data_IF_411316733630
#
_entry.id   IF_411316733630
#
_cell.length_a   1.000
_cell.length_b   1.000
_cell.length_c   1.000
_cell.angle_alpha   90.00
_cell.angle_beta   90.00
_cell.angle_gamma   90.00
#
_symmetry.space_group_name_H-M   'P 1'
#
loop_
_entity.id
_entity.type
_entity.pdbx_description
1 polymer ?
#
# COMPACT_ATOMS: atom_id res chain seq x y z
N UNK A 1 65.58 25.09 34.34
CA UNK A 1 64.47 23.99 34.26
C UNK A 1 63.02 24.16 33.61
N UNK A 2 63.16 23.97 32.28
CA UNK A 2 61.85 24.04 31.20
C UNK A 2 61.28 22.62 31.73
N UNK A 3 59.64 22.87 32.18
CA UNK A 3 58.35 21.69 31.96
C UNK A 3 58.32 21.79 30.64
N UNK A 4 58.06 20.40 30.20
CA UNK A 4 57.48 20.69 29.06
C UNK A 4 57.40 18.75 29.21
N UNK A 5 56.09 18.07 28.42
CA UNK A 5 54.76 17.97 28.57
C UNK A 5 53.89 17.07 28.46
N UNK A 6 52.88 16.54 28.75
CA UNK A 6 52.47 15.40 28.91
C UNK A 6 52.05 15.04 27.51
N UNK A 7 52.31 13.57 27.15
CA UNK A 7 51.69 12.80 25.79
C UNK A 7 50.33 12.86 26.30
N UNK A 8 49.97 13.72 25.17
CA UNK A 8 48.38 13.48 24.57
C UNK A 8 48.14 12.29 24.52
N UNK A 9 47.23 11.63 24.69
CA UNK A 9 46.32 10.10 24.78
C UNK A 9 45.37 10.36 23.17
N UNK A 10 45.97 10.68 22.11
CA UNK A 10 45.95 9.81 20.86
C UNK A 10 44.63 8.63 20.62
N UNK A 11 43.61 8.90 20.88
CA UNK A 11 42.91 7.69 20.36
C UNK A 11 43.44 7.27 19.06
N UNK A 12 44.21 6.29 18.60
CA UNK A 12 44.44 5.97 17.25
C UNK A 12 43.19 5.45 16.75
N UNK A 13 42.16 5.39 15.92
CA UNK A 13 41.26 5.27 15.38
C UNK A 13 41.54 3.77 14.72
N UNK A 14 41.42 3.37 15.09
CA UNK A 14 40.68 1.93 15.00
C UNK A 14 40.96 1.25 13.36
N UNK A 15 41.38 0.71 12.72
CA UNK A 15 40.95 0.78 11.30
C UNK A 15 40.26 -0.48 11.04
N UNK A 16 39.07 -0.93 10.48
CA UNK A 16 38.67 -1.96 9.75
C UNK A 16 39.59 -2.83 9.53
N UNK A 17 40.42 -3.69 10.07
CA UNK A 17 40.95 -4.92 9.84
C UNK A 17 40.94 -6.18 8.85
N UNK A 18 39.34 -6.24 9.00
CA UNK A 18 38.63 -7.76 8.29
C UNK A 18 37.06 -7.28 7.91
N UNK A 19 36.41 -7.19 6.85
CA UNK A 19 35.21 -7.47 6.28
C UNK A 19 34.75 -7.97 5.16
N UNK A 20 33.93 -9.26 5.70
CA UNK A 20 33.26 -10.42 4.89
C UNK A 20 31.95 -9.78 4.20
N UNK A 21 32.08 -9.90 3.03
CA UNK A 21 30.81 -9.93 2.33
C UNK A 21 30.39 -11.25 2.07
N UNK A 22 29.47 -12.15 2.20
CA UNK A 22 28.46 -13.17 1.92
C UNK A 22 27.42 -12.81 1.13
N UNK A 23 27.69 -13.53 -0.41
CA UNK A 23 26.59 -13.03 -0.84
C UNK A 23 25.42 -14.17 -0.50
N UNK A 24 24.20 -13.27 -0.69
CA UNK A 24 23.10 -14.39 -0.01
C UNK A 24 22.18 -14.45 -1.17
N UNK A 25 22.17 -13.56 -2.61
CA UNK A 25 21.60 -13.73 -3.72
C UNK A 25 22.39 -13.35 -4.85
N UNK A 26 22.24 -14.28 -5.66
CA UNK A 26 22.62 -14.11 -7.09
C UNK A 26 21.38 -13.70 -8.05
N UNK A 27 21.43 -12.13 -8.27
CA UNK A 27 20.68 -11.65 -9.56
C UNK A 27 20.88 -11.80 -10.22
N UNK A 28 20.59 -11.43 -11.60
CA UNK A 28 21.60 -10.88 -12.93
C UNK A 28 21.59 -9.47 -13.01
N UNK A 29 23.06 -8.97 -13.19
CA UNK A 29 23.55 -7.70 -13.51
C UNK A 29 22.78 -7.45 -14.74
N UNK A 30 21.53 -7.25 -14.70
CA UNK A 30 21.01 -5.95 -16.26
C UNK A 30 21.75 -5.05 -16.38
N UNK A 31 23.07 -5.32 -16.61
CA UNK A 31 24.17 -3.91 -17.10
C UNK A 31 23.67 -2.68 -16.94
N UNK A 32 23.80 -1.81 -16.36
CA UNK A 32 23.14 -0.46 -16.41
C UNK A 32 24.62 -0.03 -16.82
N UNK A 33 24.80 0.02 -18.72
CA UNK A 33 26.17 0.61 -19.20
C UNK A 33 25.38 2.38 -18.72
N UNK A 34 26.30 2.88 -18.03
CA UNK A 34 26.39 4.25 -17.71
C UNK A 34 26.75 5.22 -19.01
N UNK A 35 25.86 5.67 -19.79
CA UNK A 35 26.02 6.63 -20.67
C UNK A 35 26.76 7.48 -20.39
N UNK A 36 28.34 8.06 -21.17
CA UNK A 36 28.86 9.00 -20.94
C UNK A 36 28.32 10.77 -20.62
N UNK A 37 27.14 10.80 -21.49
CA UNK A 37 26.70 11.75 -21.89
C UNK A 37 24.79 11.66 -21.74
N UNK A 38 24.15 12.89 -21.29
CA UNK A 38 22.92 13.31 -21.33
C UNK A 38 22.09 12.72 -20.43
N UNK A 39 21.57 11.56 -20.80
CA UNK A 39 20.39 10.58 -19.99
C UNK A 39 20.62 9.93 -18.74
N UNK A 40 21.48 9.49 -18.01
CA UNK A 40 22.29 8.86 -17.57
C UNK A 40 22.46 9.63 -15.86
N UNK A 41 23.36 10.65 -16.11
CA UNK A 41 23.24 11.76 -15.12
C UNK A 41 21.64 11.58 -14.29
N UNK A 42 20.50 12.18 -14.92
CA UNK A 42 19.71 11.89 -13.76
C UNK A 42 19.16 10.91 -13.14
N UNK A 43 19.42 9.73 -13.85
CA UNK A 43 18.80 8.32 -13.41
C UNK A 43 19.84 8.42 -12.11
N UNK A 44 21.39 8.19 -12.05
CA UNK A 44 22.11 8.67 -11.47
C UNK A 44 21.94 9.21 -9.95
N UNK A 45 21.75 10.52 -10.23
CA UNK A 45 21.61 11.27 -9.47
C UNK A 45 19.90 10.42 -8.30
N UNK A 46 18.62 10.24 -8.75
CA UNK A 46 17.92 9.57 -8.42
C UNK A 46 18.23 7.98 -7.85
N UNK A 47 19.07 7.23 -8.08
CA UNK A 47 19.37 6.29 -7.62
C UNK A 47 20.56 6.37 -6.22
N UNK A 48 21.08 7.78 -6.76
CA UNK A 48 22.43 7.92 -5.52
C UNK A 48 21.34 8.39 -3.93
N UNK A 49 20.31 9.30 -4.60
CA UNK A 49 19.42 9.87 -3.64
C UNK A 49 18.48 8.69 -2.59
N UNK A 50 17.70 7.99 -4.12
CA UNK A 50 16.92 6.49 -3.13
C UNK A 50 18.03 5.73 -1.98
N UNK A 51 19.27 5.57 -2.33
CA UNK A 51 20.12 4.72 -1.26
C UNK A 51 20.55 5.45 -0.07
N UNK A 52 20.53 6.85 -0.44
CA UNK A 52 20.68 7.84 0.84
C UNK A 52 19.70 7.69 1.57
N UNK A 53 18.44 7.67 1.31
CA UNK A 53 17.35 7.67 1.84
C UNK A 53 16.91 6.39 2.70
N UNK A 54 17.24 5.05 2.42
CA UNK A 54 17.49 3.92 2.60
C UNK A 54 18.45 3.76 3.45
N UNK A 55 19.70 4.40 3.50
CA UNK A 55 21.01 4.28 4.74
C UNK A 55 20.49 5.05 5.67
N UNK A 56 19.24 6.11 5.81
CA UNK A 56 19.18 6.88 6.90
C UNK A 56 17.59 6.14 7.76
N UNK A 57 16.80 6.09 6.71
CA UNK A 57 15.25 5.24 7.01
C UNK A 57 15.08 3.39 6.99
N UNK A 58 15.97 3.10 6.48
CA UNK A 58 16.17 1.60 5.86
C UNK A 58 15.82 1.01 4.61
N UNK A 59 16.15 -0.05 4.44
CA UNK A 59 15.89 -0.46 3.02
C UNK A 59 14.60 -0.36 2.69
N UNK A 60 13.17 -0.88 3.36
CA UNK A 60 12.74 -1.07 2.68
C UNK A 60 11.48 0.62 3.22
N UNK A 61 12.30 1.38 3.30
CA UNK A 61 11.48 2.85 3.15
C UNK A 61 11.80 3.70 2.29
N UNK A 62 12.12 2.59 0.85
CA UNK A 62 11.84 3.91 -0.53
C UNK A 62 11.51 2.33 -1.35
N UNK A 63 10.50 2.35 -2.14
CA UNK A 63 10.35 1.35 -2.69
C UNK A 63 9.09 2.08 -4.18
N UNK A 64 9.62 0.95 -5.00
CA UNK A 64 8.87 1.27 -6.38
C UNK A 64 7.56 0.17 -6.40
N UNK A 65 6.37 0.65 -6.86
CA UNK A 65 4.97 0.27 -7.06
C UNK A 65 5.51 -1.19 -8.74
N UNK A 66 5.27 -1.86 -8.13
CA UNK A 66 5.17 -2.96 -9.49
C UNK A 66 3.96 -3.68 -9.69
N UNK A 67 3.43 -4.17 -11.14
CA UNK A 67 1.92 -4.12 -11.19
C UNK A 67 2.06 -6.07 -10.60
N UNK A 68 1.07 -6.28 -9.47
CA UNK A 68 0.51 -7.62 -9.29
C UNK A 68 -1.14 -7.62 -9.32
N UNK A 69 -1.31 -9.24 -9.24
CA UNK A 69 -2.74 -9.70 -9.11
C UNK A 69 -3.38 -9.76 -7.72
N UNK A 70 -4.56 -10.78 -7.95
CA UNK A 70 -4.91 -10.87 -6.61
C UNK A 70 -6.31 -10.74 -6.78
N UNK A 71 -7.19 -10.17 -5.64
CA UNK A 71 -8.70 -10.03 -5.62
C UNK A 71 -9.21 -8.65 -4.77
N UNK A 72 -8.16 -7.95 -4.33
CA UNK A 72 -8.85 -6.55 -4.26
C UNK A 72 -7.48 -5.49 -4.64
N UNK A 73 -8.00 -4.17 -4.25
CA UNK A 73 -6.89 -2.83 -4.48
C UNK A 73 -5.61 -3.52 -4.23
N UNK A 74 -5.55 -3.86 -2.79
CA UNK A 74 -4.31 -3.71 -2.31
C UNK A 74 -3.16 -4.88 -2.18
N UNK A 75 -3.50 -5.42 -3.52
CA UNK A 75 -3.25 -6.67 -4.02
C UNK A 75 -2.63 -6.43 -5.02
N UNK A 76 -2.72 -5.29 -6.16
CA UNK A 76 -2.85 -5.30 -7.32
C UNK A 76 -1.75 -4.08 -7.66
N UNK A 77 -0.98 -3.82 -6.39
CA UNK A 77 0.40 -3.80 -6.18
C UNK A 77 1.41 -4.04 -5.73
N UNK A 78 2.70 -4.58 -5.86
CA UNK A 78 3.57 -4.85 -5.02
C UNK A 78 4.49 -4.00 -4.68
N UNK A 79 4.85 -3.49 -3.66
CA UNK A 79 5.75 -2.35 -3.09
C UNK A 79 7.42 -3.07 -3.14
N UNK A 80 8.07 -2.99 -4.32
CA UNK A 80 9.69 -3.54 -4.39
C UNK A 80 10.23 -2.93 -3.69
N UNK A 81 11.46 -2.47 -2.64
CA UNK A 81 12.24 -1.94 -2.31
C UNK A 81 13.01 -1.59 -3.54
N UNK A 82 13.68 -0.41 -3.48
CA UNK A 82 14.42 0.29 -4.35
C UNK A 82 16.10 -0.37 -4.55
N UNK A 83 16.10 -1.06 -5.70
CA UNK A 83 17.21 -1.84 -5.88
C UNK A 83 16.93 -3.23 -6.29
N UNK A 84 16.21 -4.02 -5.43
CA UNK A 84 15.24 -5.25 -5.39
C UNK A 84 14.49 -5.69 -6.64
N UNK A 85 14.68 -7.05 -6.90
CA UNK A 85 13.98 -7.71 -8.32
C UNK A 85 13.09 -8.71 -7.45
N UNK A 86 12.35 -8.47 -6.47
CA UNK A 86 11.21 -8.94 -6.45
C UNK A 86 10.29 -9.55 -7.06
N UNK A 87 9.86 -10.96 -7.30
CA UNK A 87 8.62 -10.72 -8.10
C UNK A 87 7.16 -10.83 -7.53
N UNK A 88 6.10 -10.25 -8.18
CA UNK A 88 5.04 -10.40 -7.72
C UNK A 88 4.49 -11.59 -7.35
N UNK A 89 3.71 -12.56 -6.16
CA UNK A 89 3.53 -14.00 -6.34
C UNK A 89 2.26 -14.01 -6.80
N UNK A 90 2.00 -13.06 -6.72
CA UNK A 90 0.50 -13.39 -7.50
C UNK A 90 0.44 -12.62 -9.54
N UNK A 91 0.27 -12.95 -10.30
CA UNK A 91 0.84 -12.78 -11.69
C UNK A 91 -0.35 -11.30 -12.10
N UNK A 92 0.02 -10.53 -12.48
CA UNK A 92 -0.88 -9.21 -13.04
C UNK A 92 -1.84 -9.65 -14.12
N UNK A 93 -1.65 -10.50 -14.46
CA UNK A 93 -2.56 -10.98 -15.79
C UNK A 93 -3.53 -12.01 -15.86
N UNK A 94 -3.61 -12.17 -14.18
CA UNK A 94 -4.85 -13.25 -13.91
C UNK A 94 -6.34 -12.33 -13.76
N UNK A 95 -7.18 -13.30 -13.74
CA UNK A 95 -8.01 -12.35 -13.44
C UNK A 95 -8.74 -11.98 -12.39
N UNK A 96 -9.35 -10.84 -12.27
CA UNK A 96 -10.05 -10.59 -10.93
C UNK A 96 -11.45 -10.72 -10.84
N UNK A 97 -12.13 -11.64 -10.65
CA UNK A 97 -13.56 -11.83 -10.08
C UNK A 97 -13.91 -10.41 -9.28
N UNK A 98 -14.63 -10.21 -9.50
CA UNK A 98 -15.02 -8.65 -8.58
C UNK A 98 -14.22 -7.20 -8.50
N UNK A 99 -13.55 -7.26 -9.39
CA UNK A 99 -12.71 -6.11 -9.93
C UNK A 99 -13.83 -4.82 -9.72
N UNK A 100 -13.27 -4.01 -9.44
CA UNK A 100 -13.73 -2.41 -9.19
C UNK A 100 -14.19 -1.57 -9.92
N UNK A 101 -14.91 -1.06 -10.19
CA UNK A 101 -15.10 -0.41 -11.89
C UNK A 101 -14.03 1.00 -11.83
N UNK A 102 -13.43 1.44 -12.70
CA UNK A 102 -12.84 2.22 -12.52
C UNK A 102 -13.57 3.66 -12.25
N UNK A 103 -13.08 4.63 -11.93
CA UNK A 103 -11.28 4.57 -12.13
C UNK A 103 -10.57 4.13 -10.65
N UNK A 104 -9.15 3.88 -10.97
CA UNK A 104 -8.68 3.09 -9.36
C UNK A 104 -8.19 4.08 -8.09
N UNK A 105 -8.52 3.33 -7.39
CA UNK A 105 -8.67 4.55 -6.25
C UNK A 105 -7.38 5.13 -5.92
N UNK A 106 -6.71 6.29 -5.87
CA UNK A 106 -5.84 6.63 -5.57
C UNK A 106 -4.67 6.24 -4.49
N UNK A 107 -5.50 6.09 -2.87
CA UNK A 107 -4.85 5.79 -2.11
C UNK A 107 -5.48 4.35 -1.39
N UNK A 108 -4.81 3.46 -1.04
CA UNK A 108 -4.94 1.71 -0.90
C UNK A 108 -4.76 1.89 0.67
N UNK A 109 -5.39 1.65 1.26
CA UNK A 109 -5.00 1.52 2.91
C UNK A 109 -4.45 0.12 3.83
N UNK A 110 -3.16 0.20 3.63
CA UNK A 110 -2.49 -1.10 4.30
C UNK A 110 -3.29 -1.72 4.95
N UNK A 111 -3.84 -1.30 6.04
CA UNK A 111 -5.24 -1.75 7.07
C UNK A 111 -6.21 -0.89 6.39
N UNK A 112 -7.18 -1.72 6.24
CA UNK A 112 -8.79 -0.95 6.12
C UNK A 112 -9.37 -0.06 7.54
N UNK A 113 -9.71 1.14 7.10
CA UNK A 113 -10.55 1.77 8.11
C UNK A 113 -11.69 1.32 8.78
N UNK A 114 -11.95 1.38 10.02
CA UNK A 114 -13.40 1.19 10.52
C UNK A 114 -14.19 2.12 10.31
N UNK A 115 -15.14 1.46 9.78
CA UNK A 115 -16.20 2.65 9.34
C UNK A 115 -17.69 2.13 9.80
N UNK A 116 -18.72 3.08 9.46
CA UNK A 116 -19.98 3.42 10.26
C UNK A 116 -20.91 3.80 8.36
N UNK A 117 -21.76 2.77 7.19
CA UNK A 117 -22.84 3.24 6.67
C UNK A 117 -23.89 3.30 7.30
N UNK A 118 -24.46 4.60 7.37
CA UNK A 118 -26.40 4.77 7.72
C UNK A 118 -26.98 4.87 6.84
N UNK A 119 -28.60 5.03 6.95
CA UNK A 119 -29.33 5.20 6.42
C UNK A 119 -29.59 6.87 6.67
N UNK A 120 -30.58 7.39 6.21
CA UNK A 120 -31.51 8.40 6.70
C UNK A 120 -31.67 8.70 7.89
N UNK A 121 -32.60 7.03 8.71
CA UNK A 121 -32.75 7.44 9.82
C UNK A 121 -31.65 6.70 10.74
N UNK A 122 -31.02 7.19 10.58
CA UNK A 122 -29.27 6.53 11.51
C UNK A 122 -29.08 5.45 11.72
N UNK A 123 -30.03 4.47 10.92
CA UNK A 123 -29.87 2.86 11.17
C UNK A 123 -28.51 1.81 10.54
N UNK A 124 -27.77 1.19 10.83
CA UNK A 124 -26.81 0.67 10.06
C UNK A 124 -27.38 0.01 8.25
N UNK A 125 -26.77 0.44 7.16
CA UNK A 125 -27.11 -0.38 5.92
C UNK A 125 -26.66 -1.79 5.95
N UNK A 126 -27.54 -2.60 6.14
CA UNK A 126 -26.48 -3.85 5.56
C UNK A 126 -26.76 -4.47 4.21
N UNK A 127 -26.27 -5.63 4.17
CA UNK A 127 -26.55 -6.37 2.62
C UNK A 127 -26.87 -7.59 2.77
N UNK A 128 -27.90 -8.25 1.73
CA UNK A 128 -28.41 -9.30 2.55
C UNK A 128 -27.47 -10.36 1.39
N UNK A 129 -27.98 -11.69 1.74
CA UNK A 129 -27.47 -12.62 1.03
C UNK A 129 -27.51 -12.35 -0.62
N UNK A 130 -28.18 -11.83 -1.40
CA UNK A 130 -28.46 -11.43 -2.88
C UNK A 130 -28.12 -10.11 -3.29
N UNK A 131 -27.09 -9.52 -2.68
CA UNK A 131 -26.36 -8.44 -2.45
C UNK A 131 -27.63 -7.01 -2.84
N UNK A 132 -28.59 -7.31 -2.02
CA UNK A 132 -29.42 -6.41 -1.27
C UNK A 132 -29.58 -5.41 -0.64
N UNK A 133 -29.14 -4.04 -0.41
CA UNK A 133 -29.34 -3.22 0.57
C UNK A 133 -30.54 -2.93 1.06
N UNK A 134 -30.65 -2.97 2.35
CA UNK A 134 -31.28 -2.57 3.54
C UNK A 134 -32.00 -1.54 2.80
N UNK A 135 -30.79 0.04 2.95
CA UNK A 135 -31.64 1.25 2.74
C UNK A 135 -30.40 1.77 1.98
N UNK A 136 -31.01 2.97 1.10
CA UNK A 136 -30.10 3.99 0.92
C UNK A 136 -29.04 4.33 1.76
N UNK A 137 -27.20 4.09 1.56
CA UNK A 137 -26.49 5.01 2.50
C UNK A 137 -26.57 6.10 1.99
N UNK A 138 -26.66 7.18 3.50
CA UNK A 138 -26.99 8.11 3.34
C UNK A 138 -26.02 9.09 4.14
N UNK A 139 -24.94 8.45 5.22
CA UNK A 139 -23.74 8.85 6.11
C UNK A 139 -22.62 7.92 6.06
N UNK A 140 -21.70 8.04 6.08
CA UNK A 140 -20.33 7.79 6.11
C UNK A 140 -19.21 8.47 7.79
N UNK A 141 -19.06 7.56 8.36
CA UNK A 141 -18.19 7.76 9.39
C UNK A 141 -16.90 6.58 9.08
N UNK A 142 -15.73 7.30 9.09
CA UNK A 142 -14.43 6.54 8.94
C UNK A 142 -13.33 6.64 9.89
N UNK A 143 -12.61 6.04 10.72
CA UNK A 143 -11.75 6.08 11.40
C UNK A 143 -11.77 7.12 12.78
N UNK A 144 -13.59 6.69 13.00
CA UNK A 144 -13.67 7.11 14.06
C UNK A 144 -13.87 8.82 13.94
N UNK A 145 -13.77 9.12 12.71
CA UNK A 145 -14.46 10.50 12.39
C UNK A 145 -15.99 11.07 12.27
N UNK A 146 -15.96 12.00 12.55
CA UNK A 146 -17.81 12.43 12.47
C UNK A 146 -18.58 12.04 11.25
N UNK A 147 -19.42 11.55 11.21
CA UNK A 147 -20.31 11.16 9.81
C UNK A 147 -20.66 11.94 9.21
N UNK A 148 -20.55 12.25 7.93
CA UNK A 148 -20.83 13.09 6.78
C UNK A 148 -21.50 12.70 5.70
N UNK A 149 -22.53 13.32 5.11
CA UNK A 149 -23.25 13.43 3.96
C UNK A 149 -22.67 12.54 3.29
N UNK A 150 -23.39 11.56 2.22
CA UNK A 150 -23.04 10.79 1.63
C UNK A 150 -23.88 11.32 0.42
N UNK A 151 -23.63 12.18 -0.38
CA UNK A 151 -23.94 12.96 -1.83
C UNK A 151 -24.13 11.83 -2.62
N UNK A 152 -23.19 10.82 -3.11
CA UNK A 152 -23.80 9.90 -4.18
C UNK A 152 -22.80 8.01 -4.23
N UNK A 153 -23.48 7.48 -4.55
CA UNK A 153 -22.68 6.43 -4.77
C UNK A 153 -23.00 5.51 -5.18
N UNK A 154 -22.32 4.10 -6.14
CA UNK A 154 -21.99 3.11 -6.69
C UNK A 154 -22.05 1.78 -6.13
N UNK A 155 -22.53 0.45 -6.28
CA UNK A 155 -23.18 -0.34 -5.93
C UNK A 155 -23.91 -1.12 -5.36
N UNK A 156 -24.40 -2.38 -4.57
CA UNK A 156 -23.16 -3.02 -4.10
C UNK A 156 -23.14 -3.96 -5.14
N UNK A 157 -21.16 -3.56 -5.26
CA UNK A 157 -20.39 -4.79 -6.29
C UNK A 157 -20.49 -6.40 -5.31
N UNK A 158 -21.27 -7.62 -5.14
CA UNK A 158 -20.78 -8.25 -4.63
C UNK A 158 -19.55 -9.05 -5.06
N UNK A 159 -18.48 -9.28 -3.89
CA UNK A 159 -17.47 -10.52 -4.27
C UNK A 159 -17.71 -11.56 -3.32
N UNK A 160 -17.68 -12.63 -3.50
CA UNK A 160 -17.48 -14.04 -2.85
C UNK A 160 -16.29 -14.70 -3.39
N UNK A 161 -15.55 -15.41 -3.19
CA UNK A 161 -14.13 -15.71 -3.18
C UNK A 161 -14.26 -17.01 -2.33
N UNK A 162 -13.61 -18.18 -2.61
CA UNK A 162 -13.36 -19.42 -2.24
C UNK A 162 -14.26 -20.42 -1.22
N UNK A 163 -15.84 -20.04 -1.98
CA UNK A 163 -17.00 -20.60 -1.37
C UNK A 163 -16.92 -22.07 -0.90
N UNK A 164 -15.91 -22.66 -1.96
CA UNK A 164 -15.86 -24.36 -1.62
C UNK A 164 -15.26 -24.54 -0.37
N UNK A 165 -13.95 -23.50 0.35
CA UNK A 165 -13.49 -23.73 1.28
C UNK A 165 -13.72 -22.61 2.67
N UNK A 166 -15.00 -23.45 3.70
CA UNK A 166 -14.99 -22.96 4.92
C UNK A 166 -14.13 -22.03 5.60
N UNK A 167 -13.40 -22.20 5.58
CA UNK A 167 -11.94 -21.70 6.56
C UNK A 167 -11.77 -20.11 5.54
N UNK A 168 -11.72 -20.49 4.34
CA UNK A 168 -11.09 -19.25 3.35
C UNK A 168 -12.60 -18.45 2.59
N UNK A 169 -13.70 -19.05 2.61
CA UNK A 169 -14.34 -18.49 2.70
C UNK A 169 -14.71 -17.04 2.63
N UNK A 170 -14.81 -16.08 1.41
CA UNK A 170 -14.87 -14.54 2.11
C UNK A 170 -15.90 -14.26 1.15
N UNK A 171 -17.05 -13.21 1.78
CA UNK A 171 -18.19 -12.62 1.19
C UNK A 171 -18.26 -11.38 1.52
N UNK A 172 -18.00 -10.16 0.75
CA UNK A 172 -17.97 -9.00 0.93
C UNK A 172 -18.76 -8.60 -0.22
N UNK A 173 -19.63 -6.87 -0.19
CA UNK A 173 -20.17 -6.45 -0.95
C UNK A 173 -19.60 -4.75 -0.62
N UNK A 174 -18.80 -4.40 -2.01
CA UNK A 174 -17.86 -3.35 -2.58
C UNK A 174 -19.11 -1.65 -2.45
N UNK A 175 -18.76 -0.85 -2.43
CA UNK A 175 -19.74 0.55 -2.43
C UNK A 175 -18.36 1.67 -2.97
N UNK A 176 -18.65 2.68 -4.21
CA UNK A 176 -18.40 3.65 -4.33
C UNK A 176 -18.97 4.73 -3.41
N UNK A 177 -18.58 5.24 -2.49
CA UNK A 177 -19.64 6.46 -2.01
C UNK A 177 -18.36 7.62 -1.99
N UNK A 178 -19.15 9.38 -2.65
CA UNK A 178 -18.71 10.44 -2.27
C UNK A 178 -19.69 11.25 -1.40
N UNK A 179 -18.68 11.63 -0.18
CA UNK A 179 -19.10 12.31 0.49
C UNK A 179 -19.06 14.22 0.56
N UNK A 180 -19.90 14.68 1.11
CA UNK A 180 -20.18 16.27 0.90
C UNK A 180 -18.61 17.27 1.23
N UNK A 181 -17.84 16.83 2.07
CA UNK A 181 -16.40 16.94 1.48
C UNK A 181 -15.70 16.85 0.55
N UNK A 182 -16.49 16.33 -0.81
CA UNK A 182 -15.64 16.27 -1.95
C UNK A 182 -14.95 14.93 -1.88
N UNK A 183 -14.65 14.34 -0.93
CA UNK A 183 -13.78 12.91 -0.88
C UNK A 183 -14.56 11.77 -1.66
N UNK A 184 -14.09 10.70 -1.97
CA UNK A 184 -14.41 9.57 -2.31
C UNK A 184 -13.66 8.43 -2.00
N UNK A 185 -14.88 7.31 -1.50
CA UNK A 185 -13.86 6.18 -0.59
C UNK A 185 -14.28 4.89 -1.45
N UNK A 186 -13.36 4.02 -1.41
CA UNK A 186 -14.18 2.45 -1.66
C UNK A 186 -14.25 2.02 0.10
N UNK A 187 -15.64 1.42 0.01
CA UNK A 187 -15.77 1.17 1.49
C UNK A 187 -16.45 -0.02 1.01
N UNK A 188 -16.45 -1.12 1.87
CA UNK A 188 -16.64 -2.67 1.73
C UNK A 188 -17.51 -3.28 2.94
N UNK A 189 -18.51 -3.55 3.20
CA UNK A 189 -19.46 -4.84 4.13
C UNK A 189 -19.17 -5.94 4.06
N UNK A 190 -18.40 -6.68 5.41
CA UNK A 190 -18.09 -8.20 5.23
C UNK A 190 -18.55 -8.21 6.80
N UNK A 191 -18.63 -9.50 7.28
CA UNK A 191 -18.91 -9.95 8.05
C UNK A 191 -19.84 -9.06 8.82
N UNK A 192 -20.74 -8.61 8.29
CA UNK A 192 -21.67 -7.43 9.19
C UNK A 192 -20.82 -6.20 9.19
N UNK A 193 -19.83 -5.75 9.30
CA UNK A 193 -18.71 -4.97 9.48
C UNK A 193 -18.41 -4.20 8.84
N UNK A 194 -18.58 -2.88 8.29
CA UNK A 194 -17.96 -1.43 7.59
C UNK A 194 -16.47 -1.33 7.67
N UNK A 195 -15.79 -1.28 6.33
CA UNK A 195 -14.69 -0.48 6.57
C UNK A 195 -14.45 0.47 5.52
N UNK A 196 -13.62 1.07 5.48
CA UNK A 196 -12.67 1.68 4.18
C UNK A 196 -11.59 0.89 3.64
N UNK A 197 -11.20 0.76 2.20
CA UNK A 197 -10.27 -0.17 1.71
C UNK A 197 -9.14 1.03 1.18
N UNK A 198 -10.37 2.14 0.73
CA UNK A 198 -9.36 3.02 -0.03
C UNK A 198 -10.04 4.34 0.02
N UNK A 199 -9.19 5.67 -0.85
CA UNK A 199 -9.65 6.81 -1.30
C UNK A 199 -9.75 7.14 -2.51
N UNK A 200 -10.33 8.37 -3.21
CA UNK A 200 -10.13 8.47 -4.68
C UNK A 200 -9.65 9.53 -4.41
N UNK A 201 -9.33 10.38 -3.57
CA UNK A 201 -8.55 11.88 -3.17
C UNK A 201 -7.24 12.23 -3.81
#
# INVERSE_FOLDING_TARGET
DGRDADPGDGVQPGGITWLQLIPDQLVRAGGRQLGLWGDAVVSDRVARAALRVQAMLGHPAVTRPVPAGGRSPAEQVLLVPFGDHDVPRLPPDRPWPGQIPGPAPATVFPVPLAATVTDRSGQAVTVTGRAQKSAPPARLSADGQPAMAILSWAGPWPVTERWWDPARARRKARFQLVTEDGRAWLAVLQDGRWLAEASYD
#
